data_IF_010433673308
#
_entry.id   IF_010433673308
#
_cell.length_a   1.000
_cell.length_b   1.000
_cell.length_c   1.000
_cell.angle_alpha   90.00
_cell.angle_beta   90.00
_cell.angle_gamma   90.00
#
_symmetry.space_group_name_H-M   'P 1'
#
loop_
_entity.id
_entity.type
_entity.pdbx_description
1 polymer ?
#
# COMPACT_ATOMS: atom_id res chain seq x y z
N UNK A 1 0.68 -4.06 18.04
CA UNK A 1 -0.69 -4.14 17.30
C UNK A 1 -1.01 -2.30 16.22
N UNK A 2 -0.64 -1.83 14.91
CA UNK A 2 -0.15 -0.77 14.55
C UNK A 2 -1.24 0.26 14.69
N UNK A 3 -0.81 1.71 15.17
CA UNK A 3 -1.82 2.71 15.37
C UNK A 3 -2.65 3.02 13.83
N UNK A 4 -4.16 3.22 14.23
CA UNK A 4 -4.80 3.39 12.91
C UNK A 4 -4.26 4.57 11.78
N UNK A 5 -3.87 5.85 12.79
CA UNK A 5 -3.12 7.07 11.63
C UNK A 5 -2.10 6.43 11.17
N UNK A 6 -1.13 5.50 11.89
CA UNK A 6 -0.31 4.68 10.95
C UNK A 6 -0.30 3.91 9.16
N UNK A 7 -1.37 3.16 9.91
CA UNK A 7 -2.34 2.20 8.99
C UNK A 7 -2.76 3.41 7.70
N UNK A 8 -3.58 4.29 8.14
CA UNK A 8 -4.08 5.15 7.25
C UNK A 8 -3.23 5.88 5.99
N UNK A 9 -2.01 6.40 6.92
CA UNK A 9 -1.36 7.24 6.43
C UNK A 9 -0.64 6.14 4.91
N UNK A 10 -0.58 5.25 4.65
CA UNK A 10 0.48 4.16 3.84
C UNK A 10 -1.15 3.90 3.06
N UNK A 11 -2.12 3.54 3.22
CA UNK A 11 -3.40 2.68 2.54
C UNK A 11 -3.56 3.29 1.14
N UNK A 12 -3.35 4.31 0.79
CA UNK A 12 -3.89 4.09 -0.33
C UNK A 12 -2.87 4.21 -1.53
N UNK A 13 -1.30 3.94 -0.72
CA UNK A 13 -0.20 3.27 -1.59
C UNK A 13 -0.39 2.14 -1.64
N UNK A 14 -0.82 1.50 -0.62
CA UNK A 14 -0.96 -0.21 -0.67
C UNK A 14 -2.15 -0.26 -1.21
N UNK A 15 -3.02 0.15 -1.66
CA UNK A 15 -4.30 -0.05 -2.45
C UNK A 15 -3.86 -0.16 -3.75
N UNK A 16 -2.77 1.34 -4.06
CA UNK A 16 -3.04 1.56 -5.22
C UNK A 16 -1.77 0.28 -5.90
N UNK A 17 -1.52 -0.23 -5.02
CA UNK A 17 0.22 -1.23 -5.08
C UNK A 17 -0.58 -2.56 -5.75
N UNK A 18 -1.58 -3.08 -4.84
CA UNK A 18 -1.98 -4.45 -5.35
C UNK A 18 -2.82 -4.08 -6.50
N UNK A 19 -3.50 -3.08 -7.23
CA UNK A 19 -4.51 -2.37 -8.42
C UNK A 19 -3.57 -2.40 -9.41
N UNK A 20 -1.52 -2.17 -9.09
CA UNK A 20 -0.95 -2.34 -10.14
C UNK A 20 -0.26 -3.53 -10.76
N UNK A 21 -0.78 -4.29 -9.92
CA UNK A 21 -0.17 -6.00 -9.89
C UNK A 21 -1.39 -6.85 -11.10
N UNK A 22 -2.77 -6.61 -10.49
CA UNK A 22 -3.95 -6.57 -11.12
C UNK A 22 -5.28 -5.57 -11.14
N UNK A 23 -6.21 -5.79 -11.72
CA UNK A 23 -7.64 -5.47 -10.90
C UNK A 23 -7.98 -6.26 -10.21
N UNK A 24 -8.74 -6.01 -8.90
CA UNK A 24 -9.42 -6.87 -7.99
C UNK A 24 -10.84 -6.04 -7.45
N UNK A 25 -11.62 -7.14 -7.02
CA UNK A 25 -12.54 -6.22 -6.49
C UNK A 25 -12.56 -6.22 -4.94
N UNK A 26 -13.42 -5.46 -4.19
CA UNK A 26 -13.00 -5.03 -2.98
C UNK A 26 -12.74 -6.30 -1.74
N UNK A 27 -13.48 -7.33 -1.79
CA UNK A 27 -13.37 -8.41 -0.66
C UNK A 27 -11.66 -8.78 -1.36
N UNK A 28 -11.32 -9.08 -2.68
CA UNK A 28 -9.94 -9.38 -2.80
C UNK A 28 -8.85 -8.65 -2.22
N UNK A 29 -9.08 -7.26 -2.62
CA UNK A 29 -8.11 -6.41 -2.24
C UNK A 29 -8.13 -6.73 -0.47
N UNK A 30 -8.92 -6.45 0.32
CA UNK A 30 -9.20 -7.13 1.25
C UNK A 30 -8.40 -8.20 2.04
N UNK A 31 -8.58 -9.51 1.22
CA UNK A 31 -7.48 -10.67 1.76
C UNK A 31 -6.33 -11.08 1.10
N UNK A 32 -5.91 -10.22 0.37
CA UNK A 32 -4.97 -10.11 -0.85
C UNK A 32 -3.80 -8.92 0.40
N UNK A 33 -4.33 -7.86 0.70
CA UNK A 33 -3.59 -7.59 2.14
C UNK A 33 -3.08 -7.77 3.36
N UNK A 34 -4.43 -8.43 3.43
CA UNK A 34 -4.50 -9.28 4.95
C UNK A 34 -3.41 -10.32 4.86
N UNK A 35 -3.23 -11.22 3.97
CA UNK A 35 -2.42 -12.16 3.36
C UNK A 35 -1.13 -11.83 3.14
N UNK A 36 -0.30 -10.63 2.73
CA UNK A 36 0.52 -10.29 2.23
C UNK A 36 1.13 -9.60 3.31
N UNK A 37 0.62 -8.99 4.27
CA UNK A 37 1.19 -8.31 5.32
C UNK A 37 1.12 -9.34 6.33
N UNK A 38 0.77 -10.72 6.57
CA UNK A 38 0.77 -11.56 7.51
C UNK A 38 -0.20 -11.09 8.61
N UNK A 39 -1.64 -10.43 8.75
CA UNK A 39 -2.38 -10.06 9.37
C UNK A 39 -2.45 -8.74 9.70
N UNK A 40 -1.18 -8.21 9.58
CA UNK A 40 -1.28 -6.53 10.19
C UNK A 40 -1.89 -5.91 9.71
N UNK A 41 -2.38 -5.89 8.24
CA UNK A 41 -3.44 -4.80 7.99
C UNK A 41 -4.43 -5.63 7.62
N UNK A 42 -5.45 -5.52 8.72
CA UNK A 42 -6.95 -6.13 8.55
C UNK A 42 -7.76 -4.81 8.38
N UNK A 43 -7.99 -4.32 6.68
CA UNK A 43 -9.10 -3.74 6.42
C UNK A 43 -10.37 -4.31 6.52
N UNK A 44 -11.15 -3.25 6.69
CA UNK A 44 -12.68 -3.83 6.25
C UNK A 44 -13.21 -2.60 5.52
N UNK A 45 -14.19 -3.42 5.28
CA UNK A 45 -15.34 -2.55 4.04
C UNK A 45 -15.65 -1.31 4.31
N UNK A 46 -15.79 -1.18 5.63
CA UNK A 46 -15.76 0.32 6.34
C UNK A 46 -15.08 1.55 6.08
N UNK A 47 -13.74 0.82 5.69
CA UNK A 47 -12.77 1.75 5.46
C UNK A 47 -12.44 1.38 4.26
N UNK A 48 -12.55 0.64 3.49
CA UNK A 48 -11.67 0.26 1.99
C UNK A 48 -12.79 1.42 1.18
N UNK A 49 -14.12 1.34 0.87
CA UNK A 49 -14.56 1.43 0.55
C UNK A 49 -14.57 3.10 -0.05
N UNK A 50 -14.56 3.99 1.29
CA UNK A 50 -14.35 5.53 1.20
C UNK A 50 -13.32 5.51 0.41
N UNK A 51 -12.00 5.15 0.87
CA UNK A 51 -11.21 5.28 0.63
C UNK A 51 -11.01 4.91 -1.15
N UNK A 52 -11.52 3.77 -1.56
CA UNK A 52 -11.83 3.40 -3.28
C UNK A 52 -12.66 4.85 -3.84
N UNK A 53 -13.67 5.07 -3.43
CA UNK A 53 -14.01 6.72 -3.59
C UNK A 53 -13.10 7.63 -3.97
N UNK A 54 -12.54 8.09 -2.59
CA UNK A 54 -11.64 8.84 -2.60
C UNK A 54 -10.67 8.90 -4.17
N UNK A 55 -10.06 7.75 -4.64
CA UNK A 55 -8.77 7.58 -5.14
C UNK A 55 -9.76 7.57 -6.62
N UNK A 56 -11.10 7.10 -6.75
CA UNK A 56 -11.86 6.88 -8.17
C UNK A 56 -11.88 8.55 -8.32
N UNK A 57 -12.12 9.52 -7.47
CA UNK A 57 -12.96 10.98 -7.56
C UNK A 57 -11.64 11.72 -7.88
N UNK A 58 -10.08 11.25 -7.51
CA UNK A 58 -9.04 12.02 -8.02
C UNK A 58 -8.60 11.47 -9.55
N UNK A 59 -9.43 10.12 -10.04
CA UNK A 59 -9.03 9.60 -11.24
C UNK A 59 -7.56 8.92 -10.90
N UNK A 60 -7.95 8.29 -9.58
CA UNK A 60 -6.31 7.12 -9.76
C UNK A 60 -6.82 5.73 -10.18
N UNK A 61 -7.76 5.60 -10.14
CA UNK A 61 -8.75 4.15 -10.11
C UNK A 61 -10.02 4.57 -10.96
N UNK A 62 -10.35 3.31 -11.89
CA UNK A 62 -11.70 3.11 -12.24
C UNK A 62 -12.08 2.05 -12.10
N UNK A 63 -13.71 1.55 -11.82
CA UNK A 63 -14.73 1.07 -12.06
C UNK A 63 -14.94 0.17 -13.13
N UNK A 64 -15.76 -1.00 -12.78
CA UNK A 64 -16.45 -1.47 -13.56
C UNK A 64 -16.62 -2.68 -13.04
N UNK A 65 -17.87 -3.13 -13.62
CA UNK A 65 -18.77 -4.66 -13.19
C UNK A 65 -18.31 -5.82 -14.46
N UNK A 66 -18.15 -7.06 -13.65
CA UNK A 66 -17.83 -8.00 -14.16
C UNK A 66 -18.41 -9.31 -13.40
N UNK A 67 -19.11 -9.94 -14.06
CA UNK A 67 -19.97 -11.12 -13.81
C UNK A 67 -19.60 -12.52 -14.08
N UNK A 68 -18.10 -12.84 -14.81
CA UNK A 68 -17.59 -13.60 -15.65
C UNK A 68 -17.51 -14.97 -14.35
N UNK A 69 -17.65 -14.70 -13.01
CA UNK A 69 -17.67 -15.60 -12.23
C UNK A 69 -18.70 -15.84 -11.46
N UNK A 70 -19.71 -15.67 -12.06
CA UNK A 70 -21.46 -15.84 -12.20
C UNK A 70 -22.02 -15.30 -10.94
N UNK A 71 -21.40 -14.13 -10.36
CA UNK A 71 -21.99 -12.95 -9.60
C UNK A 71 -21.51 -11.44 -10.05
N UNK A 72 -22.34 -10.86 -10.45
CA UNK A 72 -22.04 -9.45 -10.41
C UNK A 72 -21.04 -8.50 -9.28
N UNK A 73 -19.92 -8.88 -10.04
CA UNK A 73 -18.53 -8.05 -9.01
C UNK A 73 -17.89 -6.75 -9.81
N UNK A 74 -17.87 -5.43 -8.78
CA UNK A 74 -17.29 -4.10 -9.00
C UNK A 74 -15.70 -4.46 -9.10
N UNK A 75 -15.26 -4.38 -9.87
CA UNK A 75 -13.73 -4.29 -10.10
C UNK A 75 -12.99 -2.97 -10.00
N UNK A 76 -11.42 -2.52 -9.96
CA UNK A 76 -11.04 -1.78 -9.87
C UNK A 76 -9.74 -1.52 -10.62
N UNK A 77 -9.33 -0.81 -11.02
CA UNK A 77 -8.59 -0.89 -12.13
C UNK A 77 -7.59 0.21 -12.16
N UNK A 78 -6.05 0.22 -11.66
CA UNK A 78 -5.51 1.32 -11.17
C UNK A 78 -5.49 2.15 -12.42
N UNK A 79 -5.08 3.47 -13.06
CA UNK A 79 -4.98 4.63 -14.05
C UNK A 79 -3.57 4.94 -14.49
N UNK A 80 -3.43 5.32 -15.46
CA UNK A 80 -1.58 5.69 -15.46
C UNK A 80 -1.09 7.18 -14.42
N UNK A 81 -2.25 8.23 -13.97
CA UNK A 81 -2.26 8.95 -12.91
C UNK A 81 -2.33 7.94 -11.92
N UNK A 82 -2.95 7.19 -11.20
CA UNK A 82 -2.75 5.98 -10.06
C UNK A 82 -1.47 5.86 -10.19
N UNK A 83 -0.82 5.17 -11.17
CA UNK A 83 0.55 4.69 -10.97
C UNK A 83 1.76 5.72 -10.78
N UNK A 84 1.05 6.90 -11.74
CA UNK A 84 2.01 8.11 -11.16
C UNK A 84 2.36 8.29 -9.77
N UNK A 85 1.08 8.55 -9.38
CA UNK A 85 1.12 8.81 -7.78
C UNK A 85 1.47 7.72 -6.69
N UNK A 86 1.43 6.53 -7.40
CA UNK A 86 2.10 5.59 -6.48
C UNK A 86 3.26 5.59 -6.58
N UNK A 87 3.85 5.69 -7.70
CA UNK A 87 5.76 5.76 -7.56
C UNK A 87 6.24 6.68 -6.88
N UNK A 88 5.16 8.32 -6.60
CA UNK A 88 5.88 9.19 -5.86
C UNK A 88 5.33 8.58 -4.32
N UNK A 89 4.42 8.21 -3.84
CA UNK A 89 4.51 7.48 -2.59
C UNK A 89 4.96 7.17 -2.24
N UNK A 90 5.42 5.91 -3.13
CA UNK A 90 6.50 5.02 -2.52
C UNK A 90 8.16 5.58 -2.57
N UNK A 91 8.07 6.51 -3.53
CA UNK A 91 9.81 7.45 -3.09
C UNK A 91 9.41 7.99 -1.82
N UNK A 92 8.25 8.79 -1.51
CA UNK A 92 8.13 9.51 -0.22
C UNK A 92 8.62 8.79 0.79
N UNK A 93 7.94 7.13 1.14
CA UNK A 93 8.10 6.01 2.31
C UNK A 93 9.48 6.09 2.06
N UNK A 94 9.80 5.41 0.94
CA UNK A 94 11.10 4.94 0.99
C UNK A 94 12.12 6.04 1.85
N UNK A 95 12.31 7.23 1.36
CA UNK A 95 12.89 8.54 2.06
C UNK A 95 12.29 8.50 3.44
N UNK A 96 11.28 8.38 3.97
CA UNK A 96 10.79 9.06 5.45
C UNK A 96 11.28 7.64 6.43
N UNK A 97 10.95 6.20 5.81
CA UNK A 97 11.34 5.38 6.42
C UNK A 97 13.16 4.84 6.49
N UNK A 98 13.46 5.60 5.70
CA UNK A 98 15.34 5.55 5.54
C UNK A 98 15.47 6.85 6.71
N UNK A 99 15.07 7.44 6.63
CA UNK A 99 15.13 8.38 7.89
C UNK A 99 14.80 8.27 9.02
N UNK A 100 13.71 7.70 9.23
CA UNK A 100 13.46 6.78 10.71
C UNK A 100 14.01 5.43 10.76
N UNK A 101 14.83 4.96 10.29
CA UNK A 101 15.67 3.93 10.63
C UNK A 101 17.03 4.27 10.87
N UNK A 102 17.37 5.40 10.29
CA UNK A 102 18.67 5.79 10.52
C UNK A 102 18.85 6.73 11.86
N UNK A 103 17.50 7.06 12.10
CA UNK A 103 17.79 7.87 13.27
C UNK A 103 17.53 6.44 14.42
N UNK A 104 16.75 5.74 14.58
CA UNK A 104 16.22 4.55 15.40
C UNK A 104 17.68 3.68 15.61
N UNK A 105 18.38 3.41 14.30
CA UNK A 105 19.62 2.61 14.75
C UNK A 105 20.87 3.54 14.69
N UNK A 106 20.66 4.49 15.14
CA UNK A 106 22.20 5.51 15.52
C UNK A 106 22.90 4.30 16.11
N UNK A 107 22.44 3.94 17.15
CA UNK A 107 23.39 3.62 17.93
C UNK A 107 23.89 1.89 18.17
N UNK A 108 23.69 1.37 16.93
CA UNK A 108 23.61 -0.09 16.60
C UNK A 108 24.44 -0.08 15.47
N UNK A 109 25.03 1.13 14.81
CA UNK A 109 26.54 1.06 13.99
C UNK A 109 27.67 0.76 14.17
N UNK A 110 27.53 0.37 14.42
CA UNK A 110 28.29 0.53 14.15
C UNK A 110 28.53 -0.67 14.14
N UNK A 111 28.05 -1.16 13.80
CA UNK A 111 27.86 -2.52 13.45
C UNK A 111 27.78 -3.03 12.26
N UNK A 112 28.04 -2.62 12.45
CA UNK A 112 28.02 -2.88 11.05
C UNK A 112 27.96 -3.12 10.05
N UNK A 113 28.53 -3.32 10.23
CA UNK A 113 28.62 -2.98 9.45
C UNK A 113 28.25 -3.17 8.50
N UNK A 114 29.47 -3.67 8.83
CA UNK A 114 29.61 -3.16 8.02
C UNK A 114 28.92 -3.59 7.12
N UNK A 115 29.74 -4.00 8.10
CA UNK A 115 29.83 -3.50 7.19
C UNK A 115 29.22 -3.50 6.37
N UNK A 116 29.18 -3.51 6.71
CA UNK A 116 29.01 -3.44 6.61
C UNK A 116 28.83 -2.80 5.80
N UNK A 117 29.42 -3.31 6.43
CA UNK A 117 29.26 -2.53 6.38
C UNK A 117 28.67 -1.89 5.66
N UNK A 118 28.94 -2.22 5.89
CA UNK A 118 28.68 -1.38 5.86
C UNK A 118 28.16 -1.07 5.73
N UNK A 119 28.71 -1.49 5.91
CA UNK A 119 28.42 -0.50 5.57
C UNK A 119 28.24 -0.06 5.49
N UNK A 120 28.48 -0.27 5.95
CA UNK A 120 28.31 0.77 5.95
C UNK A 120 28.22 0.58 5.58
N UNK A 121 28.27 1.15 6.20
CA UNK A 121 28.41 1.43 5.82
C UNK A 121 28.22 1.37 5.88
#
# INVERSE_FOLDING_TARGET
MLNKSLIQGSLSMLILRLLDEKDMYGYEMIETLRSRSENVFELKAGSLYPLLHTLEANNLVTAYEDDASGKTRKYYHITREGRRILKEKKEEWNTYAAAVTNVLSLSLIHISEPTRLRCIS
#
